data_IF_328776704721
#
_entry.id   IF_328776704721
#
_cell.length_a   1.000
_cell.length_b   1.000
_cell.length_c   1.000
_cell.angle_alpha   90.00
_cell.angle_beta   90.00
_cell.angle_gamma   90.00
#
_symmetry.space_group_name_H-M   'P 1'
#
loop_
_entity.id
_entity.type
_entity.pdbx_description
1 polymer ?
#
# COMPACT_ATOMS: atom_id res chain seq x y z
N UNK A 1 2.07 22.31 32.29
CA UNK A 1 1.38 22.67 31.13
C UNK A 1 2.98 22.73 30.05
N UNK A 2 2.78 21.70 29.57
CA UNK A 2 3.25 21.30 28.42
C UNK A 2 3.64 22.74 27.37
N UNK A 3 4.07 22.91 27.06
CA UNK A 3 4.55 23.80 25.83
C UNK A 3 5.11 22.66 24.43
N UNK A 4 4.66 22.77 23.30
CA UNK A 4 4.65 22.01 21.93
C UNK A 4 6.58 22.07 22.18
N UNK A 5 7.11 22.86 22.38
CA UNK A 5 8.97 22.89 22.39
C UNK A 5 9.38 22.00 23.32
N UNK A 6 8.88 22.05 24.60
CA UNK A 6 9.26 21.05 25.47
C UNK A 6 8.75 20.06 25.47
N UNK A 7 7.54 19.58 24.64
CA UNK A 7 6.92 18.11 24.49
C UNK A 7 7.87 17.66 23.24
N UNK A 8 8.60 18.81 22.38
CA UNK A 8 9.61 17.79 21.55
C UNK A 8 10.89 17.39 21.90
N UNK A 9 11.71 18.16 22.75
CA UNK A 9 12.41 17.87 23.71
C UNK A 9 12.67 16.99 24.84
N UNK A 10 11.42 16.29 24.97
CA UNK A 10 11.28 15.10 26.06
C UNK A 10 11.21 14.21 25.46
N UNK A 11 10.38 13.65 24.21
CA UNK A 11 10.15 12.53 23.32
C UNK A 11 12.34 12.13 22.98
N UNK A 12 12.34 10.70 23.26
CA UNK A 12 13.23 9.89 22.74
C UNK A 12 13.07 9.77 21.33
N UNK A 13 11.86 9.87 20.83
CA UNK A 13 11.64 9.65 18.82
C UNK A 13 12.11 10.53 18.08
N UNK A 14 12.79 9.93 17.01
CA UNK A 14 13.22 10.91 15.73
C UNK A 14 12.75 12.14 15.23
N UNK A 15 13.44 13.22 14.73
CA UNK A 15 11.96 14.41 14.63
C UNK A 15 11.49 14.20 13.72
N UNK A 16 10.97 13.83 12.94
CA UNK A 16 10.27 13.21 11.51
C UNK A 16 8.73 12.95 12.22
N UNK A 17 9.05 11.55 12.96
CA UNK A 17 7.85 11.10 13.80
C UNK A 17 6.92 12.40 14.61
N UNK A 18 7.82 12.95 15.07
CA UNK A 18 7.72 13.71 16.47
C UNK A 18 7.11 15.07 15.64
N UNK A 19 6.86 15.35 14.34
CA UNK A 19 6.37 16.57 13.61
C UNK A 19 5.34 15.85 12.58
N UNK A 20 5.12 14.49 12.65
CA UNK A 20 3.63 14.17 12.02
C UNK A 20 3.03 14.25 13.45
N UNK A 21 3.41 13.76 14.24
CA UNK A 21 2.34 13.44 15.37
C UNK A 21 1.85 14.66 16.09
N UNK A 22 2.49 15.78 15.71
CA UNK A 22 2.30 17.17 16.44
C UNK A 22 1.23 17.70 14.86
N UNK A 23 1.23 17.22 14.08
CA UNK A 23 0.57 17.67 12.76
C UNK A 23 -0.73 17.22 12.76
N UNK A 24 -0.78 15.37 13.12
CA UNK A 24 -2.16 15.07 13.29
C UNK A 24 -2.86 15.19 14.01
N UNK A 25 -2.41 15.22 15.27
CA UNK A 25 -2.71 15.48 17.04
C UNK A 25 -3.51 17.17 17.48
N UNK A 26 -2.20 17.56 17.00
CA UNK A 26 -2.40 19.04 17.04
C UNK A 26 -3.19 20.44 16.10
N UNK A 27 -2.72 19.38 14.52
CA UNK A 27 -3.34 20.43 13.25
C UNK A 27 -2.01 21.42 12.57
N UNK A 28 -0.73 21.17 13.67
CA UNK A 28 0.08 21.78 13.32
C UNK A 28 1.66 21.55 12.39
N UNK A 29 1.44 21.97 11.45
CA UNK A 29 2.34 21.91 10.21
C UNK A 29 4.01 22.19 10.89
N UNK A 30 4.97 21.65 9.84
CA UNK A 30 6.54 21.62 10.60
C UNK A 30 6.63 23.78 10.77
N UNK A 31 6.13 24.20 9.87
CA UNK A 31 6.03 26.06 10.14
C UNK A 31 5.19 26.26 11.18
N UNK A 32 4.17 25.96 11.77
CA UNK A 32 3.42 26.16 12.51
C UNK A 32 4.18 26.03 13.85
N UNK A 33 4.85 24.32 14.01
CA UNK A 33 5.31 23.86 15.56
C UNK A 33 6.87 24.66 15.46
N UNK A 34 7.72 25.84 14.81
CA UNK A 34 8.64 26.53 14.65
C UNK A 34 8.04 27.56 15.45
N UNK A 35 7.49 28.33 14.98
CA UNK A 35 6.30 29.81 14.77
C UNK A 35 6.28 29.55 16.13
N UNK A 36 5.35 28.54 16.68
CA UNK A 36 3.91 28.27 17.49
C UNK A 36 4.74 27.47 18.79
N UNK A 37 6.26 27.35 18.98
CA UNK A 37 6.79 25.99 19.61
C UNK A 37 6.46 26.83 21.72
N UNK A 38 5.65 27.76 21.75
CA UNK A 38 5.40 27.95 23.12
C UNK A 38 4.15 28.34 23.37
N UNK A 39 3.17 27.37 22.12
CA UNK A 39 1.80 27.05 22.37
C UNK A 39 1.56 25.94 23.64
N UNK A 40 0.63 26.15 24.10
CA UNK A 40 0.37 25.18 25.69
C UNK A 40 -0.89 24.16 25.00
N UNK A 41 -0.15 22.45 25.25
CA UNK A 41 -0.58 21.52 24.86
C UNK A 41 -2.02 21.69 25.61
N UNK A 42 -2.99 21.21 25.08
CA UNK A 42 -4.22 20.70 25.77
C UNK A 42 -3.77 19.46 26.77
N UNK A 43 -4.52 19.39 27.61
CA UNK A 43 -4.56 17.67 28.16
C UNK A 43 -4.70 16.32 27.34
N UNK A 44 -5.57 16.99 26.62
CA UNK A 44 -6.25 15.87 25.76
C UNK A 44 -4.98 15.68 24.67
N UNK A 45 -4.81 16.87 24.23
CA UNK A 45 -3.42 16.67 23.10
C UNK A 45 -2.33 16.12 23.22
N UNK A 46 -1.62 16.53 24.56
CA UNK A 46 -0.71 15.77 25.72
C UNK A 46 -0.59 14.82 25.78
N UNK A 47 -2.06 13.87 26.30
CA UNK A 47 -2.23 12.37 26.56
C UNK A 47 -2.15 11.73 25.45
N UNK A 48 -2.65 12.05 23.98
CA UNK A 48 -2.93 11.60 22.96
C UNK A 48 -1.55 11.49 22.77
N UNK A 49 -0.57 12.34 22.31
CA UNK A 49 0.73 12.26 21.63
C UNK A 49 1.86 11.67 22.38
N UNK A 50 1.33 11.22 24.39
CA UNK A 50 2.37 10.58 24.48
C UNK A 50 2.25 8.89 24.72
N UNK A 51 0.69 9.02 24.19
CA UNK A 51 0.29 7.42 24.08
C UNK A 51 0.91 6.80 23.11
N UNK A 52 0.61 7.75 21.78
CA UNK A 52 1.41 7.41 20.25
C UNK A 52 2.69 7.21 20.69
N UNK A 53 3.26 7.92 21.26
CA UNK A 53 5.15 8.10 21.52
C UNK A 53 5.55 6.94 21.99
N UNK A 54 4.18 6.27 23.34
CA UNK A 54 5.14 5.02 23.91
C UNK A 54 4.53 3.77 22.99
N UNK A 55 3.37 3.90 22.64
CA UNK A 55 3.61 3.05 21.34
C UNK A 55 4.45 2.31 19.91
N UNK A 56 5.34 3.76 19.78
CA UNK A 56 5.97 4.15 18.93
C UNK A 56 7.14 3.91 19.33
N UNK A 57 7.54 4.14 20.19
CA UNK A 57 8.99 3.53 20.98
C UNK A 57 9.17 2.01 21.35
N UNK A 58 7.97 1.27 21.35
CA UNK A 58 7.87 -0.09 21.41
C UNK A 58 7.82 -0.88 20.14
N UNK A 59 7.60 0.02 19.12
CA UNK A 59 8.32 -0.33 17.41
C UNK A 59 6.85 -0.06 17.01
N UNK A 60 5.65 -0.05 17.44
CA UNK A 60 4.65 0.20 16.61
C UNK A 60 4.67 1.17 15.12
N UNK A 61 4.18 0.99 14.00
CA UNK A 61 4.16 1.66 13.27
C UNK A 61 3.69 2.75 13.17
N UNK A 62 4.24 4.13 13.09
CA UNK A 62 3.31 5.64 13.17
C UNK A 62 1.97 5.74 12.41
N UNK A 63 2.12 5.16 11.43
CA UNK A 63 1.13 5.35 10.48
C UNK A 63 -0.07 4.58 11.11
N UNK A 64 0.00 3.33 11.67
CA UNK A 64 -0.76 2.73 12.46
C UNK A 64 -1.43 3.48 13.62
N UNK A 65 -0.57 4.06 14.44
CA UNK A 65 -0.52 4.92 15.43
C UNK A 65 -1.78 5.96 15.18
N UNK A 66 -1.74 6.45 14.00
CA UNK A 66 -2.28 8.02 13.35
C UNK A 66 -3.59 7.38 12.27
N UNK A 67 -3.50 6.22 12.13
CA UNK A 67 -4.82 5.55 11.43
C UNK A 67 -4.55 5.98 9.91
N UNK A 68 -3.79 6.46 9.50
CA UNK A 68 -3.40 7.05 8.03
C UNK A 68 -1.85 7.01 7.04
N UNK A 69 -1.67 6.91 6.25
CA UNK A 69 -0.74 6.53 5.36
C UNK A 69 -0.70 7.68 4.22
N UNK A 70 0.02 8.73 3.75
CA UNK A 70 -0.11 9.69 2.65
C UNK A 70 -0.02 8.52 1.58
N UNK A 71 -0.33 8.44 0.12
CA UNK A 71 0.82 7.86 -0.95
C UNK A 71 -0.32 8.04 -1.99
N UNK A 72 0.45 9.17 -2.83
CA UNK A 72 -0.03 9.57 -4.29
C UNK A 72 -0.31 10.84 -4.12
N UNK A 73 0.12 12.13 -3.23
CA UNK A 73 -0.59 12.94 -2.31
C UNK A 73 -2.03 12.84 -1.63
N UNK A 74 -2.99 11.51 -1.37
CA UNK A 74 -3.48 11.31 -1.06
C UNK A 74 -3.51 10.73 0.42
N UNK A 75 -4.66 11.11 1.65
CA UNK A 75 -4.23 10.33 2.88
C UNK A 75 -5.24 8.95 2.74
N UNK A 76 -4.56 7.65 2.96
CA UNK A 76 -5.10 6.49 2.77
C UNK A 76 -5.49 5.91 4.27
N UNK A 77 -6.64 5.19 4.99
CA UNK A 77 -6.85 4.58 6.28
C UNK A 77 -6.12 3.42 5.72
N UNK A 78 -5.22 3.30 6.92
CA UNK A 78 -4.54 2.44 7.46
C UNK A 78 -4.57 1.39 8.66
N UNK A 79 -4.48 0.09 8.97
CA UNK A 79 -4.33 -0.36 10.45
C UNK A 79 -3.97 -1.77 10.15
N UNK A 80 -3.67 -2.19 11.09
CA UNK A 80 -3.21 -3.45 11.40
C UNK A 80 -3.24 -5.03 10.26
N UNK A 81 -4.84 -4.81 9.27
CA UNK A 81 -5.26 -5.78 8.42
C UNK A 81 -4.54 -5.85 6.89
N UNK A 82 -3.99 -4.12 6.87
CA UNK A 82 -3.44 -3.94 5.31
C UNK A 82 -1.79 -3.62 5.07
N UNK A 83 -1.41 -3.71 4.78
CA UNK A 83 0.41 -3.26 4.38
C UNK A 83 0.18 -1.77 4.31
N UNK A 84 1.15 -1.27 4.96
CA UNK A 84 1.57 0.69 5.29
C UNK A 84 1.66 0.78 3.45
N UNK A 85 1.51 1.58 3.03
CA UNK A 85 1.80 1.97 1.17
C UNK A 85 2.57 2.37 1.45
N UNK A 86 3.56 2.07 0.41
CA UNK A 86 5.20 2.16 0.70
C UNK A 86 5.65 3.15 -0.90
N UNK A 87 6.33 4.50 -0.32
CA UNK A 87 6.41 5.02 -1.65
C UNK A 87 7.06 4.53 -2.92
N UNK A 88 7.61 3.57 -3.16
CA UNK A 88 7.97 3.11 -4.03
C UNK A 88 7.45 2.40 -5.00
N UNK A 89 5.89 1.69 -4.27
CA UNK A 89 4.90 1.48 -5.11
C UNK A 89 4.15 2.34 -5.89
N UNK A 90 4.58 3.68 -5.60
CA UNK A 90 4.06 4.59 -6.01
C UNK A 90 4.74 5.32 -8.00
N UNK A 91 5.90 4.52 -8.14
CA UNK A 91 6.41 4.50 -9.20
C UNK A 91 5.76 3.32 -10.31
N UNK A 92 5.11 2.17 -9.62
CA UNK A 92 4.45 1.61 -10.73
C UNK A 92 2.96 2.04 -10.65
N UNK A 93 2.64 3.22 -9.70
CA UNK A 93 1.24 3.56 -10.38
C UNK A 93 1.85 4.83 -11.40
N UNK A 94 2.40 5.46 -11.28
CA UNK A 94 3.18 6.42 -12.41
C UNK A 94 3.15 5.82 -13.48
N UNK A 95 4.14 4.89 -13.72
CA UNK A 95 4.32 4.01 -15.06
C UNK A 95 2.63 3.49 -15.52
N UNK A 96 1.76 3.04 -14.76
CA UNK A 96 0.21 2.36 -15.00
C UNK A 96 -0.05 3.68 -15.35
N UNK A 97 -0.44 4.94 -14.65
CA UNK A 97 -1.03 5.99 -15.50
C UNK A 97 -0.88 5.86 -17.06
N UNK A 98 0.28 6.09 -17.54
CA UNK A 98 0.86 6.20 -18.36
C UNK A 98 0.63 5.63 -19.87
N UNK A 99 0.60 4.02 -19.27
CA UNK A 99 0.59 3.06 -20.39
C UNK A 99 -0.43 2.09 -20.08
N UNK A 100 -1.68 2.12 -19.32
CA UNK A 100 -2.44 1.39 -19.50
C UNK A 100 -3.87 2.20 -20.26
N UNK A 101 -4.48 1.06 -21.57
CA UNK A 101 -5.24 1.50 -22.30
C UNK A 101 -6.53 2.25 -21.78
N UNK A 102 -6.48 3.02 -22.77
CA UNK A 102 -7.79 3.84 -22.89
C UNK A 102 -9.17 3.36 -22.56
N UNK A 103 -10.02 3.75 -21.94
CA UNK A 103 -11.51 2.84 -21.53
C UNK A 103 -11.26 1.51 -20.72
N UNK A 104 -9.84 0.74 -20.46
CA UNK A 104 -9.98 -0.56 -20.19
C UNK A 104 -10.19 -1.19 -19.15
N UNK A 105 -10.47 -2.59 -19.16
CA UNK A 105 -11.01 -2.99 -17.61
C UNK A 105 -9.38 -3.35 -16.97
N UNK A 106 -9.51 -2.97 -15.71
CA UNK A 106 -8.43 -3.10 -15.09
C UNK A 106 -8.92 -3.53 -13.83
N UNK A 107 -7.62 -4.63 -13.11
CA UNK A 107 -7.72 -5.76 -11.39
C UNK A 107 -6.40 -5.47 -10.90
N UNK A 108 -6.76 -5.09 -9.82
CA UNK A 108 -5.48 -4.90 -8.85
C UNK A 108 -5.77 -6.50 -7.86
N UNK A 109 -5.03 -7.11 -7.85
CA UNK A 109 -5.11 -8.33 -6.90
C UNK A 109 -4.31 -8.07 -6.06
N UNK A 110 -4.84 -8.67 -4.87
CA UNK A 110 -4.06 -8.41 -3.14
C UNK A 110 -3.73 -6.80 -2.69
N UNK A 111 -5.54 -6.27 -3.38
CA UNK A 111 -5.45 -4.79 -2.95
C UNK A 111 -5.27 -3.74 -2.03
N UNK A 112 -5.23 -4.99 -0.54
CA UNK A 112 -4.69 -3.95 0.35
C UNK A 112 -5.36 -2.77 0.80
N UNK A 113 -4.79 -1.87 1.24
CA UNK A 113 -5.51 -0.38 1.31
C UNK A 113 -6.15 -0.02 0.21
N UNK A 114 -6.15 -1.08 -0.98
CA UNK A 114 -7.02 -0.06 -2.18
C UNK A 114 -6.39 1.12 -2.86
N UNK A 115 -4.75 1.35 -2.13
CA UNK A 115 -4.08 2.46 -2.75
C UNK A 115 -3.61 2.48 -3.99
N UNK A 116 -3.29 1.44 -4.37
CA UNK A 116 -2.91 1.43 -6.36
C UNK A 116 -4.33 1.35 -6.42
N UNK A 117 -5.73 0.60 -6.47
CA UNK A 117 -6.78 0.65 -7.18
C UNK A 117 -7.53 1.98 -7.42
N UNK A 118 -7.86 2.27 -6.09
CA UNK A 118 -8.04 3.95 -5.64
C UNK A 118 -6.99 4.90 -6.76
N UNK A 119 -5.98 4.98 -6.23
CA UNK A 119 -5.25 5.70 -7.07
C UNK A 119 -5.41 6.13 -8.75
N UNK A 120 -5.45 4.62 -8.95
CA UNK A 120 -5.28 4.57 -10.79
C UNK A 120 -6.82 4.94 -11.12
N UNK A 121 -8.28 4.41 -10.55
CA UNK A 121 -9.72 4.82 -10.80
C UNK A 121 -9.33 6.41 -10.92
N UNK A 122 -8.62 6.88 -9.95
CA UNK A 122 -9.27 8.59 -10.24
C UNK A 122 -8.51 9.23 -10.62
N UNK A 123 -6.80 8.92 -11.45
CA UNK A 123 -6.21 9.32 -12.44
C UNK A 123 -6.57 9.47 -13.66
N UNK A 124 -7.30 7.78 -13.85
CA UNK A 124 -7.66 7.57 -15.00
C UNK A 124 -9.37 7.46 -14.54
N UNK A 125 -9.77 8.21 -14.60
CA UNK A 125 -11.55 8.07 -14.79
C UNK A 125 -12.00 7.27 -16.11
N UNK A 126 -11.36 7.34 -16.98
CA UNK A 126 -12.10 6.36 -18.00
C UNK A 126 -11.82 4.55 -18.31
N UNK A 127 -11.46 4.72 -16.88
CA UNK A 127 -11.45 2.89 -16.51
C UNK A 127 -12.12 2.53 -16.26
N UNK A 128 -12.55 1.29 -16.35
CA UNK A 128 -13.37 0.61 -15.20
C UNK A 128 -12.31 -0.20 -14.03
N UNK A 129 -12.39 0.00 -12.79
CA UNK A 129 -11.05 -0.50 -12.10
C UNK A 129 -11.74 -1.62 -11.19
N UNK A 130 -11.48 -3.19 -10.95
CA UNK A 130 -11.78 -3.62 -9.92
C UNK A 130 -10.48 -4.05 -8.86
N UNK A 131 -10.81 -4.83 -7.92
CA UNK A 131 -9.69 -5.61 -7.15
C UNK A 131 -10.24 -5.75 -6.36
N UNK A 132 -9.42 -7.02 -6.18
CA UNK A 132 -9.42 -8.30 -5.15
C UNK A 132 -8.42 -8.68 -3.76
N UNK A 133 -9.23 -8.94 -2.57
CA UNK A 133 -8.02 -9.47 -1.59
C UNK A 133 -8.77 -10.83 -0.94
N UNK A 134 -7.89 -11.24 -0.75
CA UNK A 134 -8.52 -12.37 0.38
C UNK A 134 -9.06 -12.45 1.59
N UNK A 135 -8.67 -10.99 1.95
CA UNK A 135 -8.63 -10.63 3.51
C UNK A 135 -9.86 -9.75 3.66
N UNK A 136 -11.08 -10.49 4.46
CA UNK A 136 -11.94 -9.33 4.95
C UNK A 136 -11.64 -7.82 5.17
N UNK A 137 -10.55 -8.20 6.54
CA UNK A 137 -10.10 -6.85 6.43
C UNK A 137 -9.42 -5.72 5.75
N UNK A 138 -8.76 -6.31 4.91
CA UNK A 138 -7.81 -5.94 4.08
C UNK A 138 -9.26 -5.38 3.31
N UNK A 139 -10.22 -5.35 1.85
CA UNK A 139 -11.54 -5.08 1.53
C UNK A 139 -12.55 -4.50 2.49
N UNK A 140 -12.41 -4.19 3.70
CA UNK A 140 -12.80 -3.37 4.07
C UNK A 140 -12.54 -1.81 4.53
N UNK A 141 -11.11 -2.02 4.81
CA UNK A 141 -10.05 -0.73 4.42
C UNK A 141 -10.44 -0.20 3.13
N UNK A 142 -10.07 -0.99 1.86
CA UNK A 142 -9.88 -0.42 0.20
C UNK A 142 -11.26 0.05 0.28
N UNK A 143 -11.90 -0.32 0.91
CA UNK A 143 -14.33 0.19 0.70
C UNK A 143 -13.83 1.32 1.53
N UNK A 144 -13.24 1.94 2.54
CA UNK A 144 -13.11 2.68 3.45
C UNK A 144 -12.51 4.41 2.40
N UNK A 145 -11.22 3.39 2.19
CA UNK A 145 -10.50 4.46 1.58
C UNK A 145 -11.20 4.81 -0.22
N UNK A 146 -11.54 3.72 -0.74
CA UNK A 146 -12.34 4.21 -1.49
C UNK A 146 -14.01 5.35 -1.76
N UNK A 147 -14.42 5.14 -0.56
CA UNK A 147 -15.44 6.06 -0.48
C UNK A 147 -14.90 7.09 -0.04
N UNK A 148 -14.17 7.24 1.24
CA UNK A 148 -13.15 8.58 1.48
C UNK A 148 -12.72 9.35 0.22
N UNK A 149 -11.99 8.94 -0.82
CA UNK A 149 -11.53 9.56 -1.70
C UNK A 149 -12.45 9.48 -3.03
N UNK A 150 -13.49 8.98 -3.18
CA UNK A 150 -14.19 8.92 -4.43
C UNK A 150 -14.36 7.96 -5.26
N UNK A 151 -13.57 7.44 -4.87
CA UNK A 151 -12.82 6.41 -6.51
C UNK A 151 -13.66 5.30 -6.43
N UNK A 152 -13.96 5.33 -7.86
CA UNK A 152 -14.93 4.27 -8.48
C UNK A 152 -14.16 2.99 -8.60
N UNK A 153 -14.02 2.05 -7.44
CA UNK A 153 -13.19 0.90 -7.50
C UNK A 153 -14.26 -0.24 -6.96
N UNK A 154 -14.44 -1.55 -7.90
CA UNK A 154 -15.51 -2.44 -7.83
C UNK A 154 -14.29 -3.50 -6.77
N UNK A 155 -14.95 -4.03 -5.70
CA UNK A 155 -14.22 -4.63 -4.80
C UNK A 155 -15.11 -6.44 -4.46
N UNK A 156 -14.22 -7.24 -4.45
CA UNK A 156 -13.97 -8.59 -4.47
C UNK A 156 -13.69 -9.15 -3.65
N UNK A 157 -13.98 -10.22 -3.12
CA UNK A 157 -13.10 -11.23 -2.45
C UNK A 157 -13.06 -12.48 -2.74
N UNK A 158 -11.67 -12.75 -2.45
CA UNK A 158 -10.92 -14.04 -3.25
C UNK A 158 -9.86 -13.65 -3.70
N UNK A 159 -8.92 -14.94 -3.83
CA UNK A 159 -7.75 -15.32 -4.37
C UNK A 159 -7.43 -15.18 -5.74
N UNK A 160 -6.50 -14.00 -5.99
CA UNK A 160 -6.09 -13.43 -7.00
C UNK A 160 -7.58 -13.15 -7.87
N UNK A 161 -7.23 -14.01 -9.64
CA UNK A 161 -8.51 -13.85 -10.34
C UNK A 161 -9.86 -14.80 -10.01
N UNK A 162 -9.52 -15.51 -9.07
CA UNK A 162 -10.49 -16.98 -9.05
C UNK A 162 -12.18 -16.07 -8.97
N UNK A 163 -12.45 -15.03 -8.32
CA UNK A 163 -13.32 -14.55 -7.77
C UNK A 163 -14.17 -13.76 -8.52
N UNK A 164 -13.24 -13.19 -9.67
CA UNK A 164 -14.07 -12.81 -11.36
C UNK A 164 -14.97 -13.86 -11.99
N UNK A 165 -15.78 -13.36 -12.42
CA UNK A 165 -17.01 -14.05 -13.59
C UNK A 165 -16.09 -14.17 -14.55
N UNK A 166 -16.52 -15.59 -15.03
CA UNK A 166 -15.65 -16.17 -16.48
C UNK A 166 -15.52 -15.30 -17.85
N UNK A 167 -16.85 -14.20 -17.65
CA UNK A 167 -16.44 -13.42 -18.49
C UNK A 167 -15.79 -11.93 -18.54
N UNK A 168 -15.87 -11.85 -17.43
CA UNK A 168 -14.95 -10.75 -17.56
C UNK A 168 -12.91 -11.05 -17.76
N UNK A 169 -13.13 -10.22 -19.05
CA UNK A 169 -11.66 -10.38 -19.73
C UNK A 169 -10.85 -8.98 -19.29
N UNK A 170 -9.52 -9.05 -18.68
CA UNK A 170 -8.63 -7.87 -18.05
C UNK A 170 -7.86 -7.40 -19.33
N UNK A 171 -7.56 -6.06 -19.56
CA UNK A 171 -7.15 -5.34 -20.57
C UNK A 171 -5.78 -5.03 -19.36
N UNK A 172 -6.07 -5.06 -18.09
CA UNK A 172 -4.37 -5.37 -17.47
C UNK A 172 -4.87 -5.86 -15.95
N UNK A 173 -3.34 -6.21 -15.71
CA UNK A 173 -3.53 -6.85 -14.42
C UNK A 173 -2.73 -6.36 -13.68
N UNK A 174 -2.91 -5.74 -12.12
CA UNK A 174 -1.91 -5.52 -11.56
C UNK A 174 -1.65 -6.06 -9.95
N UNK A 175 -0.73 -5.88 -9.43
CA UNK A 175 -0.50 -6.63 -8.01
C UNK A 175 0.44 -5.68 -7.73
N UNK A 176 0.75 -5.52 -6.04
CA UNK A 176 2.13 -5.63 -5.56
C UNK A 176 1.79 -6.86 -4.31
N UNK A 177 2.23 -7.99 -4.60
CA UNK A 177 2.20 -9.14 -4.23
C UNK A 177 3.37 -9.38 -2.92
N UNK A 178 2.68 -10.31 -2.06
CA UNK A 178 3.66 -10.84 -0.90
C UNK A 178 5.22 -11.61 -1.74
N UNK A 179 5.97 -10.61 -1.49
CA UNK A 179 7.20 -11.11 -1.93
C UNK A 179 8.83 -11.31 -1.57
N UNK A 180 8.30 -11.16 -0.14
CA UNK A 180 9.36 -11.50 0.88
C UNK A 180 9.75 -12.49 1.18
N UNK A 181 10.79 -12.97 1.08
CA UNK A 181 11.26 -14.70 1.69
C UNK A 181 10.87 -14.81 3.33
N UNK A 182 10.25 -16.71 3.45
CA UNK A 182 9.55 -16.30 4.52
C UNK A 182 10.66 -16.13 5.62
N UNK A 183 12.10 -16.82 5.66
CA UNK A 183 13.25 -16.53 6.85
C UNK A 183 14.18 -15.17 6.70
N UNK A 184 13.52 -14.54 5.76
CA UNK A 184 13.73 -12.90 5.45
C UNK A 184 14.01 -12.44 6.94
N UNK A 185 14.93 -11.92 7.58
CA UNK A 185 15.39 -10.43 8.87
C UNK A 185 14.41 -9.38 9.00
N UNK A 186 14.42 -8.81 7.69
CA UNK A 186 13.70 -7.78 7.77
C UNK A 186 11.85 -7.88 8.32
N UNK A 187 11.61 -9.07 7.84
CA UNK A 187 10.43 -9.16 8.45
C UNK A 187 10.04 -9.43 10.45
N UNK A 188 11.42 -9.77 10.94
CA UNK A 188 11.04 -9.31 12.04
C UNK A 188 10.92 -7.15 12.08
N UNK A 189 11.04 -6.66 11.99
CA UNK A 189 11.10 -5.31 11.71
C UNK A 189 9.40 -4.85 11.30
N UNK A 190 8.83 -5.91 10.71
CA UNK A 190 7.59 -5.89 9.99
C UNK A 190 6.96 -6.58 10.74
N UNK A 191 6.80 -7.11 11.60
CA UNK A 191 5.82 -7.84 12.49
C UNK A 191 4.40 -7.29 13.12
N UNK A 192 4.26 -5.80 12.96
CA UNK A 192 2.96 -5.26 13.30
C UNK A 192 2.38 -5.06 11.74
N UNK A 193 2.64 -5.40 10.51
CA UNK A 193 2.00 -5.42 9.55
C UNK A 193 1.28 -7.24 8.86
N UNK A 194 0.82 -7.42 8.32
CA UNK A 194 0.02 -8.15 8.27
C UNK A 194 1.08 -9.28 7.51
N UNK A 195 1.81 -10.23 8.15
CA UNK A 195 2.17 -11.23 7.59
C UNK A 195 1.94 -11.69 6.29
N UNK A 196 0.47 -12.21 5.57
CA UNK A 196 -0.15 -12.50 4.56
C UNK A 196 0.41 -11.49 3.47
N UNK A 197 0.64 -10.17 3.61
CA UNK A 197 0.73 -9.15 2.69
C UNK A 197 2.47 -8.77 2.83
N UNK A 198 3.27 -9.39 3.27
CA UNK A 198 4.67 -9.46 3.47
C UNK A 198 5.62 -10.77 2.44
N UNK A 199 4.71 -11.84 2.67
CA UNK A 199 5.50 -13.17 2.66
C UNK A 199 4.78 -14.35 2.27
N UNK A 200 5.11 -14.95 1.22
CA UNK A 200 3.90 -16.22 0.68
C UNK A 200 4.51 -17.60 1.94
N UNK A 201 5.70 -17.12 2.87
CA UNK A 201 6.42 -18.07 3.92
C UNK A 201 7.71 -18.97 2.91
N UNK A 202 7.81 -19.01 1.73
CA UNK A 202 8.68 -19.27 1.08
C UNK A 202 9.72 -18.25 0.66
N UNK A 203 9.82 -18.67 -0.64
CA UNK A 203 10.84 -18.14 -1.65
C UNK A 203 10.57 -17.02 -2.26
N UNK A 204 9.24 -16.40 -2.19
CA UNK A 204 8.86 -15.36 -2.24
C UNK A 204 8.00 -15.12 -3.99
N UNK A 205 8.13 -16.00 -4.11
CA UNK A 205 7.41 -16.23 -5.51
C UNK A 205 6.15 -17.05 -6.13
N UNK A 206 5.67 -17.17 -4.87
CA UNK A 206 4.45 -18.39 -5.02
C UNK A 206 3.48 -17.34 -5.86
N UNK A 207 3.12 -16.38 -5.52
CA UNK A 207 2.13 -15.33 -5.88
C UNK A 207 2.56 -15.42 -7.60
N UNK A 208 3.72 -14.78 -8.24
CA UNK A 208 3.73 -14.71 -9.23
C UNK A 208 3.06 -16.44 -10.27
N UNK A 209 3.55 -17.29 -9.70
CA UNK A 209 3.15 -18.77 -9.99
C UNK A 209 2.25 -19.47 -10.06
N UNK A 210 0.96 -18.53 -9.07
CA UNK A 210 -0.25 -18.73 -9.34
C UNK A 210 -0.98 -17.72 -9.97
N UNK A 211 -0.51 -16.28 -10.12
CA UNK A 211 -0.95 -15.35 -10.90
C UNK A 211 -0.60 -15.57 -12.17
N UNK A 212 -0.22 -15.87 -12.73
CA UNK A 212 0.14 -15.75 -14.15
C UNK A 212 -0.11 -16.94 -14.93
N UNK A 213 -0.63 -17.98 -14.65
CA UNK A 213 -1.42 -19.15 -15.01
C UNK A 213 -2.50 -18.90 -15.00
N UNK A 214 -3.42 -18.30 -14.53
CA UNK A 214 -4.83 -17.98 -14.03
C UNK A 214 -5.07 -16.61 -14.84
N UNK A 215 -4.06 -15.31 -15.70
CA UNK A 215 -4.00 -14.40 -16.09
C UNK A 215 -4.12 -15.09 -17.83
N UNK A 216 -3.33 -16.48 -17.96
CA UNK A 216 -2.86 -16.53 -19.16
C UNK A 216 -4.35 -17.28 -19.54
N UNK A 217 -5.29 -18.13 -18.59
CA UNK A 217 -6.81 -18.62 -18.81
C UNK A 217 -8.05 -17.89 -18.59
N UNK A 218 -7.77 -17.08 -17.61
CA UNK A 218 -9.02 -16.10 -17.88
C UNK A 218 -8.59 -14.56 -18.42
N UNK A 219 -7.75 -14.72 -18.89
CA UNK A 219 -7.42 -12.87 -19.42
C UNK A 219 -6.33 -13.18 -20.57
N UNK A 220 -6.68 -14.17 -21.26
CA UNK A 220 -6.05 -14.42 -22.66
C UNK A 220 -5.02 -13.08 -23.83
N UNK A 221 -6.36 -12.08 -23.70
CA UNK A 221 -6.14 -10.77 -24.42
C UNK A 221 -5.15 -9.75 -23.53
N UNK A 222 -4.66 -10.19 -21.99
CA UNK A 222 -3.98 -9.11 -21.56
C UNK A 222 -3.35 -7.82 -22.25
N UNK A 223 -3.27 -6.60 -22.27
CA UNK A 223 -2.18 -5.85 -22.99
C UNK A 223 -1.26 -5.83 -21.65
N UNK A 224 -1.52 -5.09 -20.34
CA UNK A 224 -0.70 -4.81 -19.43
C UNK A 224 -1.21 -6.04 -18.17
N UNK A 225 0.23 -6.55 -17.85
CA UNK A 225 0.64 -7.17 -16.52
C UNK A 225 1.76 -6.10 -16.14
N UNK A 226 1.34 -5.68 -14.80
CA UNK A 226 2.33 -5.28 -14.29
C UNK A 226 2.55 -5.34 -12.54
N UNK A 227 3.61 -5.85 -12.08
CA UNK A 227 3.86 -6.08 -10.32
C UNK A 227 4.48 -5.75 -10.26
N UNK A 228 4.70 -5.44 -8.67
CA UNK A 228 6.22 -5.06 -7.98
C UNK A 228 7.19 -6.18 -7.45
N UNK A 229 8.07 -6.44 -7.42
CA UNK A 229 8.74 -7.39 -6.82
C UNK A 229 10.18 -7.15 -6.15
N UNK A 230 10.61 -7.64 -5.46
CA UNK A 230 12.39 -7.80 -4.79
C UNK A 230 12.94 -7.23 -5.36
N UNK A 231 13.92 -6.40 -4.82
CA UNK A 231 15.49 -5.73 -5.88
C UNK A 231 15.86 -7.14 -6.54
N UNK A 232 16.22 -8.30 -5.45
CA UNK A 232 16.66 -9.38 -6.16
C UNK A 232 16.22 -10.51 -6.74
N UNK A 233 14.90 -10.18 -7.35
CA UNK A 233 13.88 -11.26 -7.95
C UNK A 233 13.91 -11.05 -9.22
N UNK A 234 14.39 -9.79 -10.26
CA UNK A 234 14.32 -9.83 -11.22
C UNK A 234 14.52 -11.01 -12.30
N UNK A 235 15.45 -11.59 -12.29
CA UNK A 235 15.67 -12.90 -13.17
C UNK A 235 14.59 -14.05 -12.71
N UNK A 236 14.43 -13.85 -11.67
CA UNK A 236 13.04 -14.89 -11.45
C UNK A 236 11.86 -15.00 -11.52
N UNK A 237 11.61 -13.81 -11.47
CA UNK A 237 10.03 -13.28 -11.97
C UNK A 237 9.67 -13.15 -13.34
N UNK A 238 11.09 -12.70 -14.52
CA UNK A 238 11.30 -12.90 -15.89
C UNK A 238 11.11 -14.45 -16.25
N UNK A 239 11.88 -15.20 -15.80
CA UNK A 239 11.58 -16.31 -16.27
C UNK A 239 10.32 -17.12 -15.59
N UNK A 240 9.92 -16.81 -14.61
CA UNK A 240 8.02 -17.11 -14.07
C UNK A 240 7.30 -16.86 -15.69
N UNK A 241 7.70 -15.41 -16.24
CA UNK A 241 6.57 -14.83 -17.10
C UNK A 241 6.71 -15.62 -18.51
N UNK A 242 8.20 -15.83 -18.76
CA UNK A 242 8.49 -16.88 -19.93
C UNK A 242 7.94 -18.04 -19.80
N UNK A 243 8.04 -18.99 -19.01
CA UNK A 243 7.35 -20.02 -18.49
C UNK A 243 5.66 -20.33 -18.60
N UNK A 244 5.33 -19.17 -18.68
CA UNK A 244 3.62 -19.01 -18.92
C UNK A 244 3.31 -18.01 -20.35
N UNK A 245 4.29 -17.98 -21.26
CA UNK A 245 4.11 -17.68 -22.53
C UNK A 245 3.92 -16.18 -22.39
N UNK A 246 4.26 -15.07 -21.39
CA UNK A 246 4.34 -13.68 -21.49
C UNK A 246 5.64 -13.83 -21.84
N UNK A 247 5.90 -13.28 -22.71
CA UNK A 247 7.70 -12.90 -23.83
C UNK A 247 7.82 -11.29 -23.23
N UNK A 248 9.29 -10.99 -23.11
CA UNK A 248 9.91 -9.07 -23.20
C UNK A 248 9.35 -8.70 -22.14
N UNK A 249 9.48 -9.26 -20.89
CA UNK A 249 8.81 -8.89 -19.66
C UNK A 249 10.42 -8.13 -19.31
N UNK A 250 9.89 -6.53 -18.33
CA UNK A 250 11.11 -5.63 -18.46
C UNK A 250 10.80 -5.66 -17.00
N UNK A 251 12.14 -4.94 -15.83
CA UNK A 251 11.84 -4.65 -14.72
C UNK A 251 12.34 -2.87 -14.91
N UNK A 252 12.29 -2.57 -14.44
CA UNK A 252 11.89 -0.88 -14.00
C UNK A 252 12.37 -0.69 -12.83
N UNK A 253 13.77 0.09 -11.70
CA UNK A 253 13.54 -0.14 -10.45
C UNK A 253 12.65 1.53 -10.00
N UNK A 254 13.02 1.58 -8.60
CA UNK A 254 12.35 2.98 -7.96
C UNK A 254 13.22 4.04 -7.99
N UNK A 255 13.18 4.52 -7.20
CA UNK A 255 14.25 5.56 -7.01
C UNK A 255 15.29 5.60 -5.99
#
# INVERSE_FOLDING_TARGET
MTTVREWLLSSSLDSIDKSFMLEQVCGMNKAAQLIHGDRVLTPEEENRLNDIANKRSEGVPLPYLLGTQEFFGRPFLVNPSVLIPRPDTECLVEWLIEHLPKNGLVCDLGTGSGCIAATVALERPDLTVWASDISKGALAVAQANCKALGADVKLVQGSWLDPYPAELSFDAVISNPPYIEGDDKHLDALRYEPRSALTDESDGLIAYRSILPQIKRKAPEVQVIAFEHGWNQEEAVQSIFEENGFKGASTFRDY
#
